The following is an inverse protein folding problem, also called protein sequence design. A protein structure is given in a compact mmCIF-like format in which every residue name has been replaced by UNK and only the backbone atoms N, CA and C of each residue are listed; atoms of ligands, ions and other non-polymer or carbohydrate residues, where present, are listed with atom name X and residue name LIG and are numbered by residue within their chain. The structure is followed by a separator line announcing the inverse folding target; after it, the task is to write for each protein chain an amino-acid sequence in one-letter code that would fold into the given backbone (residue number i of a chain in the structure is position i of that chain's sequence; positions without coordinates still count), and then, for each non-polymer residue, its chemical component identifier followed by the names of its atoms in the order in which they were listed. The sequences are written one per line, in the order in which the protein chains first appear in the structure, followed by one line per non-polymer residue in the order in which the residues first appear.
data_IF_292836847494
#
_entry.id   IF_292836847494
#
_cell.length_a   1.000
_cell.length_b   1.000
_cell.length_c   1.000
_cell.angle_alpha   90.00
_cell.angle_beta   90.00
_cell.angle_gamma   90.00
#
_symmetry.space_group_name_H-M   'P 1'
#
loop_
_entity.id
_entity.type
_entity.pdbx_description
1 polymer ?
#
# COMPACT_ATOMS: atom_id res chain seq x y z
N UNK A 1 55.52 67.20 49.93
CA UNK A 1 55.72 65.77 49.04
C UNK A 1 54.61 64.35 49.09
N UNK A 2 53.73 64.38 48.41
CA UNK A 2 52.64 63.42 48.63
C UNK A 2 53.53 62.31 47.38
N UNK A 3 54.47 60.99 48.26
CA UNK A 3 54.54 59.74 47.35
C UNK A 3 53.26 58.87 47.13
N UNK A 4 52.98 58.72 45.75
CA UNK A 4 51.73 57.33 45.78
C UNK A 4 52.14 56.32 45.49
N UNK A 5 51.95 55.49 46.83
CA UNK A 5 52.60 54.06 46.79
C UNK A 5 51.85 53.51 46.03
N UNK A 6 52.24 53.38 44.28
CA UNK A 6 51.12 52.53 43.19
C UNK A 6 51.55 51.21 43.60
N UNK A 7 50.48 50.61 44.51
CA UNK A 7 50.39 49.26 44.18
C UNK A 7 50.69 48.15 43.10
N UNK A 8 51.28 47.84 42.96
CA UNK A 8 51.10 47.22 41.45
C UNK A 8 50.94 45.46 41.76
N UNK A 9 49.83 45.28 42.12
CA UNK A 9 49.21 44.05 42.32
C UNK A 9 48.79 43.00 41.23
N UNK A 10 50.11 42.16 41.30
CA UNK A 10 50.86 41.18 40.58
C UNK A 10 49.10 39.87 40.51
N UNK A 11 49.08 39.27 39.14
CA UNK A 11 48.05 38.78 38.97
C UNK A 11 48.59 37.51 40.02
N UNK A 12 47.81 37.06 41.18
CA UNK A 12 48.11 35.90 41.81
C UNK A 12 47.86 34.46 40.75
N UNK A 13 48.69 33.68 41.24
CA UNK A 13 48.96 31.86 40.54
C UNK A 13 47.22 31.47 40.88
N UNK A 14 46.44 31.66 41.64
CA UNK A 14 45.50 31.24 42.38
C UNK A 14 44.30 31.67 41.19
N UNK A 15 44.37 32.95 41.13
CA UNK A 15 43.70 33.44 40.05
C UNK A 15 43.92 33.65 38.52
N UNK A 16 44.97 32.89 37.97
CA UNK A 16 45.28 32.52 37.23
C UNK A 16 45.05 30.96 36.90
N UNK A 17 45.03 29.97 37.43
CA UNK A 17 44.40 28.86 37.53
C UNK A 17 42.85 28.34 37.79
N UNK A 18 42.39 29.46 38.27
CA UNK A 18 40.87 29.29 38.59
C UNK A 18 40.19 30.02 37.11
N UNK A 19 40.98 31.41 36.21
CA UNK A 19 40.26 31.69 34.87
C UNK A 19 40.93 30.57 33.98
N UNK A 20 42.00 29.76 34.12
CA UNK A 20 42.01 28.53 32.75
C UNK A 20 40.98 27.29 33.32
N UNK A 21 40.49 27.20 34.43
CA UNK A 21 39.90 25.79 35.03
C UNK A 21 38.53 26.22 34.33
N UNK A 22 37.98 27.77 34.38
CA UNK A 22 36.54 27.85 34.13
C UNK A 22 36.87 27.95 32.62
N UNK A 23 37.21 28.86 32.05
CA UNK A 23 37.59 28.63 30.54
C UNK A 23 37.31 26.49 30.21
N UNK A 24 38.52 25.69 30.58
CA UNK A 24 38.16 24.66 30.35
C UNK A 24 36.99 23.94 30.76
N UNK A 25 36.67 24.54 31.42
CA UNK A 25 34.62 23.85 31.93
C UNK A 25 34.28 24.10 31.05
N UNK A 26 34.02 26.07 30.04
CA UNK A 26 33.05 26.49 29.46
C UNK A 26 33.43 25.54 28.21
N UNK A 27 34.46 25.07 27.52
CA UNK A 27 34.85 24.66 26.10
C UNK A 27 34.38 23.62 26.26
N UNK A 28 34.78 22.56 27.60
CA UNK A 28 33.99 21.28 27.66
C UNK A 28 32.25 21.29 27.42
N UNK A 29 31.85 21.94 28.32
CA UNK A 29 30.49 22.27 27.87
C UNK A 29 29.87 22.24 26.75
N UNK A 30 30.86 23.22 25.82
CA UNK A 30 30.57 23.79 24.60
C UNK A 30 30.37 22.75 23.99
N UNK A 31 31.74 21.91 23.63
CA UNK A 31 31.78 20.66 22.88
C UNK A 31 31.09 19.77 23.23
N UNK A 32 30.77 19.52 24.73
CA UNK A 32 29.39 18.60 25.10
C UNK A 32 27.85 18.81 24.12
N UNK A 33 27.82 20.13 24.46
CA UNK A 33 26.49 20.79 23.68
C UNK A 33 26.41 20.68 22.18
N UNK A 34 27.48 21.00 21.82
CA UNK A 34 27.78 20.46 20.43
C UNK A 34 27.06 18.91 19.64
N UNK A 35 27.96 18.09 20.61
CA UNK A 35 28.40 16.48 20.25
C UNK A 35 26.37 16.05 20.67
N UNK A 36 25.91 16.77 21.65
CA UNK A 36 24.45 16.13 21.73
C UNK A 36 23.64 16.75 20.68
N UNK A 37 23.88 18.17 20.25
CA UNK A 37 22.74 18.74 18.94
C UNK A 37 23.27 17.76 17.77
N UNK A 38 24.53 17.33 17.64
CA UNK A 38 24.94 16.61 16.38
C UNK A 38 23.78 15.36 16.40
N UNK A 39 24.19 14.49 17.44
CA UNK A 39 23.44 13.01 17.75
C UNK A 39 22.41 13.30 17.57
N UNK A 40 21.57 14.15 18.27
CA UNK A 40 20.07 14.68 17.94
C UNK A 40 19.58 14.87 17.07
N UNK A 41 20.27 15.40 15.94
CA UNK A 41 19.85 16.14 14.53
C UNK A 41 20.22 14.45 13.89
N UNK A 42 20.96 13.99 14.13
CA UNK A 42 21.42 12.85 13.27
C UNK A 42 20.16 11.74 13.50
N UNK A 43 19.57 11.35 14.14
CA UNK A 43 18.88 10.47 14.94
C UNK A 43 17.00 11.15 14.30
N UNK A 44 17.47 12.51 14.34
CA UNK A 44 16.51 12.80 13.83
C UNK A 44 16.06 13.07 11.78
N UNK A 45 16.76 13.29 11.61
CA UNK A 45 17.30 13.00 9.63
C UNK A 45 16.99 11.53 9.72
N UNK A 46 17.59 10.70 10.46
CA UNK A 46 17.41 9.20 9.83
C UNK A 46 15.77 8.60 10.08
N UNK A 47 15.37 9.45 11.51
CA UNK A 47 13.88 8.58 11.21
C UNK A 47 12.73 9.50 10.15
N UNK A 48 12.88 11.22 9.58
CA UNK A 48 12.34 11.65 9.19
C UNK A 48 12.66 10.76 7.31
N UNK A 49 13.71 10.52 7.51
CA UNK A 49 14.02 9.53 6.03
C UNK A 49 13.12 8.19 5.95
N UNK A 50 12.68 7.51 6.71
CA UNK A 50 11.80 6.38 7.31
C UNK A 50 10.79 6.51 6.40
N UNK A 51 10.10 7.61 7.58
CA UNK A 51 8.62 8.41 7.30
C UNK A 51 8.21 8.63 5.49
N UNK A 52 9.41 9.45 5.51
CA UNK A 52 9.78 9.85 3.83
C UNK A 52 9.54 8.92 2.60
N UNK A 53 10.05 7.68 3.18
CA UNK A 53 9.82 6.27 2.35
C UNK A 53 8.39 5.64 2.05
N UNK A 54 8.10 5.70 3.93
CA UNK A 54 6.38 5.35 3.83
C UNK A 54 5.72 6.02 3.29
N UNK A 55 5.82 7.31 3.53
CA UNK A 55 5.23 7.92 2.78
C UNK A 55 4.47 7.98 1.00
N UNK A 56 5.90 7.71 0.79
CA UNK A 56 6.15 7.64 -0.88
C UNK A 56 5.16 6.24 -1.38
N UNK A 57 5.22 5.10 -0.26
CA UNK A 57 4.85 3.70 -0.67
C UNK A 57 3.41 3.82 -0.72
N UNK A 58 3.04 4.68 0.54
CA UNK A 58 1.72 4.57 0.91
C UNK A 58 0.49 5.55 -0.43
N UNK A 59 1.64 7.07 -0.87
CA UNK A 59 0.73 7.69 -1.57
C UNK A 59 0.47 6.73 -3.19
N UNK A 60 1.91 6.24 -3.47
CA UNK A 60 1.91 5.24 -4.61
C UNK A 60 0.64 4.21 -4.56
N UNK A 61 0.57 3.36 -3.64
CA UNK A 61 -0.44 2.63 -3.48
C UNK A 61 -2.05 2.73 -3.51
N UNK A 62 -2.33 3.88 -2.40
CA UNK A 62 -3.14 4.43 -2.30
C UNK A 62 -3.76 5.40 -3.70
N UNK A 63 -3.09 5.59 -4.39
CA UNK A 63 -3.60 6.69 -5.99
C UNK A 63 -3.77 5.29 -6.64
N UNK A 64 -2.99 3.75 -6.67
CA UNK A 64 -3.47 2.81 -7.70
C UNK A 64 -4.40 2.59 -7.47
N UNK A 65 -5.12 2.19 -6.03
CA UNK A 65 -6.14 1.81 -5.59
C UNK A 65 -7.42 2.66 -5.11
N UNK A 66 -7.19 3.88 -5.28
CA UNK A 66 -8.36 4.23 -5.32
C UNK A 66 -8.60 4.54 -7.09
N UNK A 67 -8.32 4.56 -8.57
CA UNK A 67 -8.14 4.36 -9.37
C UNK A 67 -8.35 2.86 -9.72
N UNK A 68 -8.50 1.94 -8.71
CA UNK A 68 -8.88 0.17 -9.33
C UNK A 68 -10.38 0.98 -10.13
N UNK A 69 -10.53 -0.17 -11.27
CA UNK A 69 -11.51 -0.55 -11.90
C UNK A 69 -12.27 -1.61 -11.83
N UNK A 70 -13.29 -1.78 -12.07
CA UNK A 70 -13.86 -3.18 -12.21
C UNK A 70 -13.74 -4.14 -13.64
N UNK A 71 -12.68 -4.77 -13.62
CA UNK A 71 -12.74 -5.69 -15.00
C UNK A 71 -13.63 -7.27 -15.02
N UNK A 72 -14.24 -7.61 -15.91
CA UNK A 72 -14.56 -8.80 -15.70
C UNK A 72 -13.54 -9.69 -17.09
N UNK A 73 -13.14 -10.89 -16.66
CA UNK A 73 -12.73 -11.80 -17.78
C UNK A 73 -12.99 -12.61 -17.95
N UNK A 74 -13.41 -13.43 -19.01
CA UNK A 74 -13.36 -15.21 -18.91
C UNK A 74 -12.81 -16.02 -18.41
N UNK A 75 -13.39 -17.13 -17.59
CA UNK A 75 -12.81 -18.51 -17.07
C UNK A 75 -12.90 -19.34 -17.78
N UNK A 76 -12.30 -20.31 -17.45
CA UNK A 76 -12.56 -21.76 -18.02
C UNK A 76 -11.72 -22.28 -16.91
N UNK A 77 -12.48 -23.55 -16.28
CA UNK A 77 -11.58 -24.44 -15.77
C UNK A 77 -10.57 -23.83 -14.87
N UNK A 78 -11.52 -22.38 -14.01
CA UNK A 78 -10.73 -22.28 -12.71
C UNK A 78 -9.49 -21.25 -13.68
N UNK A 79 -9.61 -21.14 -14.71
CA UNK A 79 -7.84 -20.19 -14.92
C UNK A 79 -8.80 -19.06 -15.87
N UNK A 80 -8.35 -18.08 -15.91
CA UNK A 80 -8.69 -16.84 -16.27
C UNK A 80 -7.87 -16.64 -18.00
N UNK A 81 -8.88 -16.72 -18.89
CA UNK A 81 -8.72 -16.46 -20.34
C UNK A 81 -8.55 -15.48 -20.69
N UNK A 82 -7.77 -14.96 -21.41
CA UNK A 82 -7.92 -13.52 -22.16
C UNK A 82 -9.33 -13.19 -22.71
N UNK A 83 -9.48 -11.81 -22.97
CA UNK A 83 -10.15 -11.56 -23.89
C UNK A 83 -10.81 -11.86 -24.99
N UNK A 84 -12.12 -12.54 -25.47
CA UNK A 84 -12.52 -13.20 -26.41
C UNK A 84 -12.33 -14.77 -26.41
N UNK A 85 -12.14 -15.42 -25.26
CA UNK A 85 -12.84 -16.76 -25.21
C UNK A 85 -14.44 -16.94 -24.71
N UNK A 86 -15.38 -17.58 -25.16
CA UNK A 86 -16.38 -18.05 -25.67
C UNK A 86 -16.56 -18.93 -23.81
N UNK A 87 -16.51 -18.06 -22.96
CA UNK A 87 -16.92 -18.89 -21.76
C UNK A 87 -18.16 -17.81 -21.14
N UNK A 88 -19.13 -18.48 -20.54
CA UNK A 88 -20.61 -18.34 -20.03
C UNK A 88 -19.90 -18.09 -18.40
N UNK A 89 -18.39 -18.02 -17.96
CA UNK A 89 -18.12 -17.95 -16.24
C UNK A 89 -17.17 -16.69 -16.59
N UNK A 90 -17.83 -15.67 -16.01
CA UNK A 90 -16.82 -14.14 -15.76
C UNK A 90 -16.59 -14.04 -14.55
N UNK A 91 -15.26 -13.84 -14.55
CA UNK A 91 -14.86 -13.20 -12.92
C UNK A 91 -14.54 -11.85 -12.82
N UNK A 92 -14.46 -11.58 -11.67
CA UNK A 92 -13.47 -10.20 -11.90
C UNK A 92 -12.35 -10.01 -11.17
N UNK A 93 -11.45 -9.16 -12.06
CA UNK A 93 -10.30 -8.86 -11.75
C UNK A 93 -9.54 -8.03 -11.32
N UNK A 94 -9.61 -8.72 -9.53
CA UNK A 94 -9.49 -8.39 -8.44
C UNK A 94 -8.95 -9.85 -8.07
N UNK A 95 -7.89 -9.81 -7.10
CA UNK A 95 -7.49 -10.50 -6.06
C UNK A 95 -6.81 -9.77 -4.49
N UNK A 96 -7.12 -9.68 -4.07
CA UNK A 96 -6.74 -9.43 -2.47
C UNK A 96 -6.41 -10.48 -1.73
N UNK A 97 -4.72 -10.42 -1.17
CA UNK A 97 -4.30 -11.52 -0.28
C UNK A 97 -4.04 -11.07 0.66
N UNK A 98 -3.77 -11.14 1.93
CA UNK A 98 -3.02 -10.76 3.28
C UNK A 98 -2.04 -9.71 2.65
N UNK A 99 -0.78 -10.42 1.86
CA UNK A 99 0.72 -10.08 1.75
C UNK A 99 0.56 -9.18 0.31
N UNK A 100 -0.75 -9.50 -0.55
CA UNK A 100 -0.34 -8.30 -1.96
C UNK A 100 -1.81 -8.36 -2.28
N UNK A 101 -2.19 -7.70 -3.22
CA UNK A 101 -3.05 -7.02 -3.98
C UNK A 101 -2.51 -6.75 -5.46
N UNK A 102 -3.91 -7.43 -6.20
CA UNK A 102 -3.40 -7.58 -7.83
C UNK A 102 -4.56 -6.88 -7.97
N UNK A 103 -5.04 -6.10 -9.04
CA UNK A 103 -6.13 -5.09 -9.89
C UNK A 103 -6.22 -4.60 -11.39
N UNK A 104 -6.68 -4.08 -11.84
CA UNK A 104 -7.30 -3.25 -12.99
C UNK A 104 -6.89 -2.03 -12.34
N UNK A 105 -6.30 -0.92 -13.02
CA UNK A 105 -6.03 0.35 -12.61
C UNK A 105 -6.18 1.31 -13.70
N UNK A 106 -6.53 2.98 -13.62
CA UNK A 106 -6.30 3.68 -14.69
C UNK A 106 -5.73 4.87 -14.23
N UNK A 107 -5.01 4.81 -13.06
CA UNK A 107 -3.82 5.15 -12.93
C UNK A 107 -3.12 5.43 -13.66
N UNK A 108 -2.37 6.71 -13.59
CA UNK A 108 -0.92 6.84 -14.43
C UNK A 108 0.24 5.78 -13.98
N UNK A 109 0.94 5.61 -14.87
CA UNK A 109 1.94 4.18 -14.97
C UNK A 109 3.38 4.85 -14.10
N UNK A 110 4.14 4.00 -13.85
CA UNK A 110 5.29 4.21 -12.96
C UNK A 110 6.35 5.47 -14.24
N UNK A 111 5.95 4.56 -15.23
CA UNK A 111 6.90 5.14 -16.39
C UNK A 111 5.96 5.90 -17.37
N UNK A 112 6.02 7.30 -17.29
CA UNK A 112 5.13 8.08 -17.89
C UNK A 112 5.84 8.52 -19.92
N UNK A 113 6.59 7.94 -20.02
CA UNK A 113 7.57 7.94 -21.73
C UNK A 113 7.25 6.22 -21.81
N UNK A 114 6.42 5.92 -22.42
CA UNK A 114 6.24 5.42 -23.66
C UNK A 114 6.45 3.67 -24.41
N UNK A 115 5.52 3.19 -23.08
CA UNK A 115 5.62 1.83 -23.34
C UNK A 115 4.15 0.60 -23.14
N UNK A 116 3.48 1.24 -21.93
CA UNK A 116 2.11 0.79 -21.58
C UNK A 116 1.55 1.61 -22.71
N UNK A 117 0.35 1.00 -24.05
CA UNK A 117 -0.03 2.10 -24.45
C UNK A 117 -1.72 2.20 -24.39
N UNK A 118 -2.20 1.31 -23.24
CA UNK A 118 -3.44 1.81 -22.27
C UNK A 118 -3.36 2.54 -21.36
N UNK A 119 -4.88 3.24 -21.31
CA UNK A 119 -5.06 4.31 -20.09
C UNK A 119 -5.79 3.25 -18.99
N UNK A 120 -5.74 1.66 -19.50
CA UNK A 120 -6.25 1.04 -18.22
C UNK A 120 -4.45 -0.47 -18.00
N UNK A 121 -4.28 -0.49 -16.80
CA UNK A 121 -3.18 -1.80 -16.72
C UNK A 121 -3.37 -2.37 -15.63
N UNK A 122 -2.64 -3.90 -15.48
CA UNK A 122 -2.83 -4.27 -14.15
C UNK A 122 -1.82 -3.96 -13.32
N UNK A 123 -1.89 -3.79 -11.95
CA UNK A 123 -1.17 -3.63 -10.97
C UNK A 123 -1.25 -5.03 -10.24
N UNK A 124 -0.02 -5.08 -9.23
CA UNK A 124 0.45 -6.19 -8.61
C UNK A 124 1.17 -5.50 -7.58
N UNK A 125 0.74 -5.22 -5.99
CA UNK A 125 1.61 -5.09 -5.15
C UNK A 125 2.40 -5.98 -4.02
N UNK A 126 3.13 -6.52 -3.98
CA UNK A 126 3.73 -7.66 -2.74
C UNK A 126 5.20 -7.03 -2.17
N UNK A 127 5.57 -8.10 -1.17
CA UNK A 127 7.48 -8.27 -1.03
C UNK A 127 7.81 -9.15 -1.62
N UNK A 128 8.96 -8.66 -2.17
CA UNK A 128 9.81 -9.79 -2.81
C UNK A 128 10.93 -9.59 -3.25
N UNK A 129 11.61 -10.48 -3.98
CA UNK A 129 13.36 -9.84 -4.74
C UNK A 129 13.02 -9.00 -6.06
N UNK A 130 13.31 -7.88 -6.15
CA UNK A 130 13.16 -7.74 -7.77
C UNK A 130 13.53 -8.66 -8.45
N UNK A 131 13.21 -8.45 -9.69
CA UNK A 131 14.02 -9.54 -10.71
C UNK A 131 14.88 -9.10 -11.47
N UNK A 132 14.98 -7.91 -11.67
CA UNK A 132 16.30 -7.33 -12.51
C UNK A 132 17.72 -6.96 -11.63
N UNK A 133 17.37 -6.69 -10.20
CA UNK A 133 18.14 -6.20 -8.91
C UNK A 133 18.70 -6.82 -8.26
N UNK A 134 18.08 -8.41 -7.72
CA UNK A 134 18.25 -8.93 -7.04
C UNK A 134 17.95 -8.42 -5.19
N UNK A 135 17.57 -7.04 -5.01
CA UNK A 135 17.38 -6.78 -4.16
C UNK A 135 15.64 -7.21 -3.35
N UNK A 136 15.63 -7.24 -2.20
CA UNK A 136 14.44 -7.07 -1.80
C UNK A 136 13.53 -6.40 -0.93
N UNK A 137 12.49 -5.89 -1.25
CA UNK A 137 11.59 -5.13 -0.61
C UNK A 137 9.85 -4.61 -1.10
N UNK A 138 9.30 -4.14 -1.26
CA UNK A 138 8.17 -3.62 -1.56
C UNK A 138 8.31 -3.65 -2.81
N UNK A 139 7.36 -4.34 -3.90
CA UNK A 139 7.79 -4.55 -5.34
C UNK A 139 6.53 -4.27 -6.42
N UNK A 140 6.49 -2.97 -6.68
CA UNK A 140 5.11 -2.75 -7.96
C UNK A 140 5.37 -3.57 -8.90
N UNK A 141 4.24 -4.10 -9.22
CA UNK A 141 4.33 -4.77 -11.20
C UNK A 141 3.10 -4.19 -11.44
N UNK A 142 3.70 -3.61 -13.09
CA UNK A 142 2.68 -2.97 -13.97
C UNK A 142 2.52 -3.99 -15.38
N UNK A 143 1.72 -3.68 -15.92
CA UNK A 143 1.08 -4.80 -17.09
C UNK A 143 0.71 -4.14 -17.55
N UNK A 144 0.95 -4.31 -19.10
CA UNK A 144 -0.21 -3.71 -20.17
C UNK A 144 -0.95 -5.28 -20.75
N UNK A 145 -2.51 -4.66 -20.41
CA UNK A 145 -3.41 -5.25 -20.66
C UNK A 145 -4.00 -5.35 -22.09
N UNK A 146 -3.59 -4.56 -23.37
CA UNK A 146 -4.16 -4.34 -24.54
C UNK A 146 -3.81 -5.88 -25.09
N UNK A 147 -2.66 -6.44 -24.78
CA UNK A 147 -2.71 -8.14 -25.31
C UNK A 147 -4.26 -8.92 -24.84
N UNK A 148 -4.95 -8.44 -24.38
CA UNK A 148 -5.96 -9.21 -23.46
C UNK A 148 -6.01 -10.24 -22.84
N UNK A 149 -4.52 -10.44 -22.08
CA UNK A 149 -4.17 -11.27 -21.52
C UNK A 149 -4.00 -10.92 -19.51
N UNK A 150 -5.72 -10.16 -19.34
CA UNK A 150 -5.26 -10.16 -17.80
C UNK A 150 -5.50 -11.18 -16.73
N UNK A 151 -4.90 -10.75 -15.91
CA UNK A 151 -4.60 -12.01 -14.45
C UNK A 151 -3.94 -13.70 -14.66
N UNK A 152 -3.48 -13.29 -16.14
CA UNK A 152 -2.69 -14.42 -16.71
C UNK A 152 -1.09 -14.53 -15.48
N UNK A 153 -0.82 -15.58 -15.55
CA UNK A 153 1.11 -15.82 -15.24
C UNK A 153 2.02 -14.44 -15.75
N UNK A 154 2.29 -13.53 -15.07
CA UNK A 154 3.09 -12.92 -15.08
C UNK A 154 4.75 -13.53 -15.39
N UNK A 155 5.14 -13.46 -16.61
CA UNK A 155 6.76 -13.19 -16.97
C UNK A 155 7.24 -12.11 -17.11
N UNK A 156 8.92 -12.30 -16.07
CA UNK A 156 9.47 -11.11 -15.59
C UNK A 156 10.57 -10.76 -17.09
N UNK A 157 10.39 -11.86 -18.20
CA UNK A 157 10.82 -11.81 -19.11
C UNK A 157 10.12 -10.55 -20.53
N UNK A 158 8.68 -10.56 -20.18
CA UNK A 158 7.93 -10.02 -21.24
C UNK A 158 7.87 -8.78 -21.05
N UNK A 159 8.01 -7.92 -22.45
CA UNK A 159 7.99 -6.74 -23.10
C UNK A 159 6.82 -5.78 -22.12
N UNK A 160 5.86 -6.66 -21.96
CA UNK A 160 4.25 -5.98 -21.50
C UNK A 160 4.82 -5.70 -20.06
N UNK A 161 5.30 -5.99 -19.04
CA UNK A 161 5.46 -6.48 -17.21
C UNK A 161 6.69 -5.34 -17.23
N UNK A 162 6.51 -4.78 -16.50
CA UNK A 162 7.19 -3.82 -15.70
C UNK A 162 7.57 -4.25 -14.39
N UNK A 163 8.43 -3.95 -13.36
CA UNK A 163 8.74 -4.45 -12.10
C UNK A 163 9.71 -2.95 -11.68
N UNK A 164 9.28 -2.15 -10.54
CA UNK A 164 9.72 -0.98 -9.82
C UNK A 164 9.54 -1.63 -8.41
N UNK A 165 10.41 -0.92 -7.79
CA UNK A 165 10.99 -1.25 -6.33
C UNK A 165 10.33 -0.16 -5.75
N UNK A 166 9.70 -0.04 -4.75
CA UNK A 166 8.91 1.05 -4.07
C UNK A 166 9.84 1.32 -2.92
N UNK A 167 10.19 0.67 -2.21
CA UNK A 167 11.45 0.94 -1.12
C UNK A 167 12.16 -0.39 -0.63
N UNK A 168 13.65 -0.39 -0.83
CA UNK A 168 14.13 -1.37 0.30
C UNK A 168 13.39 -1.29 1.83
N UNK A 169 13.89 -2.62 2.57
CA UNK A 169 14.08 -2.90 4.36
C UNK A 169 12.50 -2.98 4.43
N UNK A 170 11.40 -3.33 3.75
CA UNK A 170 10.22 -3.28 3.75
C UNK A 170 9.86 -4.99 4.49
N UNK A 171 9.73 -5.16 6.17
CA UNK A 171 9.77 -6.18 6.32
C UNK A 171 8.08 -6.99 6.25
N UNK A 172 7.24 -6.49 6.41
CA UNK A 172 5.59 -6.31 6.64
C UNK A 172 4.83 -5.59 5.58
N UNK A 173 4.11 -6.47 4.86
CA UNK A 173 3.21 -5.55 4.19
C UNK A 173 1.64 -6.31 4.42
N UNK A 174 0.57 -5.52 4.75
CA UNK A 174 -0.06 -6.33 5.33
C UNK A 174 -1.61 -5.64 4.31
N UNK A 175 -2.69 -6.34 4.13
CA UNK A 175 -3.90 -5.87 3.42
C UNK A 175 -4.88 -6.61 4.32
N UNK A 176 -5.95 -5.66 4.54
CA UNK A 176 -7.62 -6.57 4.79
C UNK A 176 -8.55 -5.64 4.06
N UNK A 177 -9.43 -6.38 3.94
CA UNK A 177 -10.29 -5.96 2.79
C UNK A 177 -12.10 -5.85 3.50
N UNK A 178 -12.30 -4.93 3.48
CA UNK A 178 -14.26 -4.77 3.91
C UNK A 178 -14.91 -4.82 3.25
N UNK A 179 -15.58 -6.15 3.28
CA UNK A 179 -16.14 -6.63 2.48
C UNK A 179 -17.83 -6.14 2.75
N UNK A 180 -18.76 -5.86 2.13
CA UNK A 180 -20.37 -5.31 2.21
C UNK A 180 -20.93 -6.37 1.56
N UNK A 181 -22.11 -6.42 2.17
CA UNK A 181 -23.44 -7.58 2.03
C UNK A 181 -24.95 -7.14 2.06
N UNK A 182 -25.59 -7.34 0.89
CA UNK A 182 -26.80 -6.84 0.98
C UNK A 182 -27.78 -7.52 2.21
N UNK A 183 -28.62 -7.41 2.86
CA UNK A 183 -29.26 -7.72 3.59
C UNK A 183 -30.55 -8.27 2.97
N UNK A 184 -30.99 -9.88 2.72
CA UNK A 184 -32.45 -10.26 2.52
C UNK A 184 -33.42 -8.90 3.15
N UNK A 185 -34.49 -9.35 2.23
CA UNK A 185 -35.98 -8.35 2.34
C UNK A 185 -36.41 -8.73 3.98
N UNK A 186 -36.25 -10.20 4.32
CA UNK A 186 -37.29 -10.74 5.16
C UNK A 186 -36.52 -10.60 6.33
N UNK A 187 -35.34 -10.11 6.57
CA UNK A 187 -34.46 -9.40 8.06
C UNK A 187 -34.43 -7.96 7.95
N UNK A 188 -34.88 -7.20 7.50
CA UNK A 188 -35.55 -6.12 7.09
C UNK A 188 -36.56 -5.63 7.68
N UNK A 189 -37.53 -6.30 7.79
CA UNK A 189 -39.28 -6.19 7.97
C UNK A 189 -39.33 -6.32 9.35
N UNK A 190 -38.71 -5.98 10.42
CA UNK A 190 -38.93 -5.65 11.95
C UNK A 190 -39.52 -4.51 11.87
N UNK A 191 -40.34 -4.38 13.55
CA UNK A 191 -41.23 -3.04 13.58
C UNK A 191 -40.31 -1.50 13.73
N UNK A 192 -38.87 -2.28 13.94
CA UNK A 192 -37.93 -0.96 13.68
C UNK A 192 -37.71 -0.41 12.56
N UNK A 193 -37.96 0.53 11.98
CA UNK A 193 -37.90 0.59 10.79
C UNK A 193 -36.48 1.59 10.84
N UNK A 194 -35.46 1.36 10.94
CA UNK A 194 -33.68 1.38 11.10
C UNK A 194 -32.77 0.37 10.63
N UNK A 195 -33.50 -0.55 10.14
CA UNK A 195 -32.20 -2.05 10.62
C UNK A 195 -31.38 -1.82 9.16
N UNK A 196 -30.31 -1.48 9.19
CA UNK A 196 -29.40 -1.47 8.36
C UNK A 196 -29.59 -2.21 7.08
N UNK A 197 -29.67 -1.61 5.65
CA UNK A 197 -29.99 -2.50 5.02
C UNK A 197 -28.54 -3.40 4.06
N UNK A 198 -27.24 -3.16 4.20
CA UNK A 198 -26.16 -3.68 4.83
C UNK A 198 -25.46 -3.99 6.02
N UNK A 199 -24.52 -5.20 5.67
CA UNK A 199 -23.44 -5.65 6.97
C UNK A 199 -22.31 -5.81 6.45
N UNK A 200 -21.38 -5.16 7.02
CA UNK A 200 -20.53 -5.15 6.85
C UNK A 200 -18.71 -6.15 7.63
N UNK A 201 -18.00 -6.38 6.86
CA UNK A 201 -17.04 -7.44 7.38
C UNK A 201 -15.33 -6.89 6.92
N UNK A 202 -14.70 -7.34 8.03
CA UNK A 202 -13.28 -7.04 7.46
C UNK A 202 -13.04 -8.27 7.26
N UNK A 203 -12.05 -8.84 6.15
CA UNK A 203 -11.62 -9.75 6.17
C UNK A 203 -9.85 -9.93 5.27
N UNK A 204 -8.99 -10.54 5.54
CA UNK A 204 -7.66 -11.23 5.49
C UNK A 204 -7.70 -11.38 3.56
N UNK A 205 -8.59 -11.96 3.39
CA UNK A 205 -8.55 -11.94 1.46
C UNK A 205 -9.54 -12.13 0.97
N UNK A 206 -9.81 -10.74 -0.23
CA UNK A 206 -11.00 -11.07 -1.37
C UNK A 206 -10.64 -11.50 -2.45
N UNK A 207 -11.16 -12.56 -2.08
CA UNK A 207 -11.04 -13.20 -4.34
C UNK A 207 -12.81 -13.33 -4.65
N UNK A 208 -12.62 -13.20 -6.03
CA UNK A 208 -14.35 -12.76 -6.42
C UNK A 208 -14.60 -14.23 -6.76
N UNK A 209 -15.82 -14.56 -6.59
CA UNK A 209 -16.58 -15.64 -7.19
C UNK A 209 -16.61 -15.73 -8.83
N UNK A 210 -16.41 -16.24 -9.48
CA UNK A 210 -16.98 -16.75 -11.23
C UNK A 210 -18.85 -16.61 -11.25
N UNK A 211 -19.08 -15.15 -12.13
CA UNK A 211 -20.70 -14.78 -12.18
C UNK A 211 -20.89 -15.71 -13.10
N UNK A 212 -21.62 -16.63 -13.59
CA UNK A 212 -22.28 -17.17 -14.66
C UNK A 212 -23.35 -16.50 -15.60
N UNK A 213 -22.97 -16.12 -16.47
CA UNK A 213 -23.86 -15.18 -17.59
C UNK A 213 -25.25 -15.89 -18.18
N UNK A 214 -25.67 -16.53 -17.38
CA UNK A 214 -27.39 -17.31 -18.32
C UNK A 214 -28.09 -16.74 -18.93
N UNK A 215 -27.90 -17.41 -19.66
CA UNK A 215 -29.21 -17.10 -21.06
C UNK A 215 -30.71 -18.00 -20.67
N UNK A 216 -31.36 -17.43 -20.23
CA UNK A 216 -32.76 -18.23 -20.30
C UNK A 216 -33.37 -18.97 -18.64
N UNK A 217 -34.48 -18.06 -18.06
CA UNK A 217 -35.38 -18.17 -16.90
C UNK A 217 -35.03 -19.68 -17.30
N UNK A 218 -34.68 -20.35 -15.57
CA UNK A 218 -35.47 -21.53 -15.93
C UNK A 218 -36.00 -21.76 -14.06
N UNK A 219 -37.36 -22.23 -13.95
CA UNK A 219 -37.90 -22.53 -12.60
C UNK A 219 -38.22 -22.10 -11.11
N UNK A 220 -39.02 -21.17 -11.00
CA UNK A 220 -39.16 -20.23 -9.56
C UNK A 220 -37.58 -20.38 -8.74
N UNK A 221 -37.60 -19.25 -8.89
CA UNK A 221 -36.22 -19.44 -7.92
C UNK A 221 -36.53 -19.02 -6.35
N UNK A 222 -35.92 -19.64 -5.45
CA UNK A 222 -35.84 -19.73 -4.41
C UNK A 222 -35.96 -18.06 -4.41
N UNK A 223 -36.45 -17.10 -3.47
CA UNK A 223 -36.17 -15.50 -3.46
C UNK A 223 -35.02 -15.15 -2.67
N UNK A 224 -34.44 -15.88 -1.97
CA UNK A 224 -33.36 -15.91 -0.85
C UNK A 224 -31.57 -15.93 -1.99
N UNK A 225 -31.73 -17.12 -2.95
CA UNK A 225 -31.00 -18.02 -3.47
C UNK A 225 -31.15 -16.81 -4.85
N UNK A 226 -32.22 -16.38 -5.38
CA UNK A 226 -32.15 -14.88 -6.59
C UNK A 226 -31.11 -14.03 -5.94
N UNK A 227 -31.99 -13.49 -4.32
CA UNK A 227 -30.85 -12.48 -3.79
C UNK A 227 -29.85 -12.54 -3.94
N UNK A 228 -29.47 -13.12 -3.20
CA UNK A 228 -28.07 -13.81 -2.80
C UNK A 228 -26.73 -13.48 -4.97
N UNK A 229 -27.52 -14.57 -5.43
CA UNK A 229 -27.02 -14.59 -7.26
C UNK A 229 -26.60 -13.07 -8.05
N UNK A 230 -27.60 -12.42 -7.33
CA UNK A 230 -27.78 -10.94 -8.07
C UNK A 230 -26.99 -9.77 -6.77
N UNK A 231 -26.35 -10.50 -6.17
CA UNK A 231 -25.67 -9.65 -5.56
C UNK A 231 -24.10 -10.03 -4.79
N UNK A 232 -24.14 -11.00 -5.27
CA UNK A 232 -22.83 -11.96 -5.26
C UNK A 232 -21.41 -11.16 -5.26
N UNK A 233 -21.43 -10.18 -6.27
CA UNK A 233 -20.10 -9.66 -6.62
C UNK A 233 -19.95 -8.00 -6.55
N UNK A 234 -19.27 -7.81 -5.09
CA UNK A 234 -18.89 -6.36 -5.12
C UNK A 234 -17.06 -6.36 -4.83
N UNK A 235 -16.73 -5.31 -5.17
CA UNK A 235 -15.42 -4.96 -5.25
C UNK A 235 -15.72 -4.87 -3.51
N UNK A 236 -14.33 -4.80 -2.48
CA UNK A 236 -13.96 -4.80 -1.24
C UNK A 236 -14.48 -2.75 -1.20
N UNK A 237 -14.86 -2.59 -0.20
CA UNK A 237 -15.68 -0.85 -0.57
C UNK A 237 -14.34 -0.01 0.38
N UNK A 238 -13.72 -1.03 1.16
CA UNK A 238 -12.51 -0.51 1.94
C UNK A 238 -11.04 -1.66 1.40
N UNK A 239 -9.83 -1.15 1.90
CA UNK A 239 -8.77 -1.62 2.02
C UNK A 239 -7.80 -1.43 3.00
N UNK A 240 -7.35 -1.71 4.18
CA UNK A 240 -6.54 -1.33 5.11
C UNK A 240 -5.41 -1.43 5.08
N UNK A 241 -4.44 -0.87 4.49
CA UNK A 241 -2.72 -1.42 4.66
C UNK A 241 -2.29 -1.16 6.03
N UNK A 242 -1.00 -2.11 6.34
CA UNK A 242 0.26 -1.48 7.06
C UNK A 242 1.25 -2.10 6.91
N UNK A 243 2.08 -0.98 7.10
CA UNK A 243 3.63 -1.13 6.46
C UNK A 243 4.10 -1.39 7.85
N UNK A 244 5.65 -2.12 7.85
CA UNK A 244 6.49 -2.25 8.46
C UNK A 244 7.63 -1.89 7.70
N UNK A 245 8.66 -1.28 8.57
CA UNK A 245 9.80 -1.20 7.84
C UNK A 245 11.16 -1.17 9.30
N UNK A 246 12.30 -1.77 8.58
CA UNK A 246 13.60 -1.88 9.29
C UNK A 246 14.11 -0.74 8.85
N UNK A 247 14.45 0.08 10.32
CA UNK A 247 15.55 1.49 9.79
C UNK A 247 16.80 0.33 9.35
N UNK A 248 17.64 1.58 8.47
CA UNK A 248 18.62 1.25 8.16
C UNK A 248 19.89 1.20 8.94
N UNK A 249 20.94 0.26 9.58
CA UNK A 249 22.06 0.79 10.82
C UNK A 249 22.57 2.37 10.68
N UNK A 250 22.66 2.75 11.41
CA UNK A 250 23.74 4.03 11.50
C UNK A 250 25.16 3.81 10.68
N UNK A 251 25.30 4.56 10.17
CA UNK A 251 27.15 4.93 9.21
C UNK A 251 27.94 4.53 10.33
N UNK A 252 28.59 3.44 10.41
CA UNK A 252 29.80 2.84 11.20
C UNK A 252 29.14 1.89 12.49
N UNK A 253 27.97 1.62 12.50
CA UNK A 253 27.08 1.11 13.61
C UNK A 253 27.00 -0.87 12.52
N UNK A 254 28.16 -1.60 13.23
CA UNK A 254 27.86 -2.90 12.74
C UNK A 254 27.01 -3.29 13.73
N UNK A 255 25.37 -3.54 13.17
CA UNK A 255 24.28 -3.78 14.04
C UNK A 255 24.13 -5.59 13.69
N UNK A 256 24.24 -6.38 14.29
CA UNK A 256 23.53 -7.88 13.62
C UNK A 256 21.72 -7.49 13.49
N UNK A 257 21.86 -8.16 12.43
CA UNK A 257 20.25 -7.49 11.85
C UNK A 257 18.97 -8.09 12.88
N UNK A 258 19.13 -8.48 14.18
CA UNK A 258 18.28 -9.52 14.79
C UNK A 258 17.64 -8.12 16.21
N UNK A 259 18.69 -7.10 15.98
CA UNK A 259 18.29 -5.91 16.98
C UNK A 259 17.46 -4.68 16.85
N UNK A 260 17.13 -4.73 15.33
CA UNK A 260 16.41 -3.54 15.09
C UNK A 260 15.17 -3.89 15.37
N UNK A 261 14.68 -3.18 15.75
CA UNK A 261 12.90 -2.80 15.91
C UNK A 261 12.16 -2.19 14.65
N UNK A 262 11.19 -3.10 13.81
CA UNK A 262 10.38 -2.81 13.08
C UNK A 262 9.54 -1.51 13.16
N UNK A 263 9.76 -0.52 12.47
CA UNK A 263 8.56 0.43 13.00
C UNK A 263 7.49 0.60 11.95
N UNK A 264 6.04 0.45 12.53
CA UNK A 264 5.15 0.36 11.91
C UNK A 264 4.44 1.33 11.15
N UNK A 265 4.01 1.55 10.09
CA UNK A 265 2.77 2.60 9.83
C UNK A 265 1.80 3.27 10.72
N UNK A 266 0.91 3.79 11.26
CA UNK A 266 -0.56 3.76 11.68
C UNK A 266 -1.16 2.94 9.97
N UNK A 267 -1.95 2.35 11.15
CA UNK A 267 -2.85 1.13 9.39
C UNK A 267 -3.92 2.43 8.56
N UNK A 268 -3.65 2.61 7.33
CA UNK A 268 -4.12 3.36 6.38
C UNK A 268 -5.50 3.02 5.50
N UNK A 269 -6.82 3.21 5.57
CA UNK A 269 -7.74 2.47 5.10
C UNK A 269 -8.16 3.82 3.54
N UNK A 270 -8.48 2.96 2.91
CA UNK A 270 -8.01 3.50 1.40
C UNK A 270 -9.47 2.87 0.97
N UNK A 271 -10.59 3.62 0.87
CA UNK A 271 -12.07 3.25 0.11
C UNK A 271 -11.67 3.46 -0.85
N UNK A 272 -12.34 2.41 -1.80
CA UNK A 272 -12.60 1.59 -3.20
C UNK A 272 -13.73 1.93 -3.72
N UNK A 273 -13.98 2.81 -5.10
CA UNK A 273 -15.64 2.49 -4.81
C UNK A 273 -16.55 3.36 -4.49
N UNK A 274 -16.29 4.20 -3.95
CA UNK A 274 -17.60 5.16 -3.42
C UNK A 274 -18.28 5.69 -4.11
N UNK A 275 -19.43 4.93 -4.40
CA UNK A 275 -20.26 5.92 -4.98
C UNK A 275 -20.80 5.23 -6.83
N UNK A 276 -20.16 3.93 -6.68
CA UNK A 276 -20.27 3.17 -8.29
C UNK A 276 -21.49 1.83 -8.18
N UNK A 277 -22.49 1.95 -8.62
CA UNK A 277 -23.23 0.39 -8.37
C UNK A 277 -23.20 -0.24 -9.75
N UNK A 278 -23.07 -1.20 -9.90
CA UNK A 278 -22.00 -1.80 -11.40
C UNK A 278 -23.81 -2.60 -11.75
N UNK A 279 -23.78 -2.19 -12.83
CA UNK A 279 -24.57 -2.93 -13.58
C UNK A 279 -24.06 -3.93 -14.50
N UNK A 280 -25.00 -5.19 -14.33
CA UNK A 280 -24.58 -6.29 -15.36
C UNK A 280 -24.54 -6.10 -16.45
N UNK A 281 -23.27 -6.33 -17.42
CA UNK A 281 -23.13 -6.47 -18.80
C UNK A 281 -24.04 -6.80 -19.44
N UNK A 282 -25.12 -6.22 -20.58
CA UNK A 282 -25.96 -6.74 -21.29
C UNK A 282 -25.49 -7.56 -22.34
N UNK A 283 -26.74 -8.78 -22.09
CA UNK A 283 -26.25 -9.66 -23.13
C UNK A 283 -26.48 -8.80 -24.56
N UNK A 284 -25.52 -9.15 -24.90
CA UNK A 284 -25.69 -8.92 -26.89
C UNK A 284 -26.59 -10.31 -27.00
N UNK A 285 -27.88 -10.54 -27.94
CA UNK A 285 -28.53 -11.17 -28.29
C UNK A 285 -28.01 -11.32 -29.71
N UNK A 286 -27.36 -12.20 -30.65
CA UNK A 286 -26.72 -12.24 -31.58
C UNK A 286 -27.92 -12.24 -32.36
N UNK A 287 -28.46 -11.09 -33.18
CA UNK A 287 -29.35 -11.06 -34.10
C UNK A 287 -28.85 -11.47 -35.24
N UNK A 288 -29.14 -12.80 -35.35
CA UNK A 288 -29.32 -13.82 -36.86
C UNK A 288 -30.25 -14.35 -36.91
N UNK A 289 -31.73 -14.04 -36.96
CA UNK A 289 -32.85 -14.65 -37.78
C UNK A 289 -32.66 -13.80 -38.74
#
# INVERSE_FOLDING_TARGET
MKRLTKNQSGFTLLEMILSISIVAIIVALGLGGVRLGVSARDVGEQKVDTYQRLRIIIEQLTQKLQSTYPVFISQKDGVPIGQGANSKKRILAFEGKSDSIRFVTFSPSMTAENTLSSSSHEVKFYIGEHPTTGKSGVILVERDISDGYIFSRMDSRSKTTQYFMLAENVTQLKFRYYQMKKLPPQEVDGPDKTISQFTGQWVNQAFMDPLEVNQSQSSQPNPVLAFEKANKTSLPRAVEITIGVTPAPKPGEEVLDEDLDTVFSPPIIVLLNSGMEFALPPVKEDENA
#
